data_IF_443892272696
#
_entry.id   IF_443892272696
#
_cell.length_a   1.000
_cell.length_b   1.000
_cell.length_c   1.000
_cell.angle_alpha   90.00
_cell.angle_beta   90.00
_cell.angle_gamma   90.00
#
_symmetry.space_group_name_H-M   'P 1'
#
loop_
_entity.id
_entity.type
_entity.pdbx_description
1 polymer ?
#
# COMPACT_ATOMS: atom_id res chain seq x y z
N UNK A 1 -12.24 -4.44 28.25
CA UNK A 1 -11.43 -5.56 27.24
C UNK A 1 -12.35 -5.78 25.91
N UNK A 2 -11.94 -4.93 24.90
CA UNK A 2 -12.53 -5.62 23.44
C UNK A 2 -11.62 -6.82 23.26
N UNK A 3 -12.44 -8.08 23.27
CA UNK A 3 -11.70 -9.01 22.38
C UNK A 3 -11.48 -8.66 20.88
N UNK A 4 -10.12 -8.94 20.23
CA UNK A 4 -10.19 -8.63 19.32
C UNK A 4 -11.06 -9.51 18.25
N UNK A 5 -11.72 -9.05 17.33
CA UNK A 5 -12.31 -10.02 16.67
C UNK A 5 -11.41 -10.34 14.81
N UNK A 6 -11.51 -11.05 14.62
CA UNK A 6 -11.20 -11.65 13.52
C UNK A 6 -11.68 -11.14 12.30
N UNK A 7 -10.75 -10.70 11.32
CA UNK A 7 -11.30 -10.66 9.87
C UNK A 7 -10.25 -11.15 9.29
N UNK A 8 -11.34 -12.25 8.20
CA UNK A 8 -11.11 -12.48 7.25
C UNK A 8 -10.70 -11.66 5.61
N UNK A 9 -9.36 -11.72 5.15
CA UNK A 9 -8.99 -10.38 4.02
C UNK A 9 -8.97 -10.89 2.59
N UNK A 10 -10.03 -10.62 1.71
CA UNK A 10 -9.37 -11.25 0.19
C UNK A 10 -8.83 -9.78 -0.50
N UNK A 11 -8.02 -9.21 -1.36
CA UNK A 11 -7.73 -8.31 -1.98
C UNK A 11 -7.67 -8.64 -3.25
N UNK A 12 -8.06 -7.56 -3.95
CA UNK A 12 -7.71 -7.90 -5.80
C UNK A 12 -7.72 -6.43 -6.60
N UNK A 13 -6.70 -6.44 -7.19
CA UNK A 13 -6.86 -5.21 -7.96
C UNK A 13 -7.51 -5.56 -9.46
N UNK A 14 -8.85 -4.77 -9.18
CA UNK A 14 -9.42 -4.90 -10.80
C UNK A 14 -9.16 -4.59 -11.77
N UNK A 15 -8.42 -3.58 -11.89
CA UNK A 15 -7.71 -3.07 -13.10
C UNK A 15 -6.91 -3.83 -13.52
N UNK A 16 -5.90 -5.10 -13.13
CA UNK A 16 -4.80 -5.59 -13.47
C UNK A 16 -5.32 -6.66 -13.74
N UNK A 17 -6.86 -7.32 -14.09
CA UNK A 17 -7.40 -8.40 -14.59
C UNK A 17 -8.75 -8.02 -15.21
N UNK A 18 -8.72 -8.36 -16.64
CA UNK A 18 -9.93 -8.33 -17.74
C UNK A 18 -11.30 -8.24 -16.92
N UNK A 19 -12.42 -7.26 -17.57
CA UNK A 19 -13.64 -7.50 -16.54
C UNK A 19 -14.47 -8.95 -16.99
N UNK A 20 -14.31 -9.99 -17.82
CA UNK A 20 -15.04 -10.96 -18.21
C UNK A 20 -14.20 -12.06 -17.08
N UNK A 21 -12.68 -11.67 -17.03
CA UNK A 21 -12.49 -12.70 -15.86
C UNK A 21 -12.56 -12.41 -14.51
N UNK A 22 -13.38 -10.46 -14.12
CA UNK A 22 -13.06 -10.67 -13.07
C UNK A 22 -14.62 -10.96 -12.48
N UNK A 23 -15.58 -10.70 -13.64
CA UNK A 23 -17.19 -10.75 -12.87
C UNK A 23 -17.67 -12.66 -13.52
N UNK A 24 -16.85 -12.79 -14.53
CA UNK A 24 -17.75 -14.01 -15.40
C UNK A 24 -17.95 -13.85 -16.62
N UNK A 25 -17.77 -14.60 -17.40
CA UNK A 25 -18.33 -14.30 -19.15
C UNK A 25 -18.63 -15.52 -19.84
N UNK A 26 -19.27 -15.46 -20.66
CA UNK A 26 -19.54 -16.67 -21.54
C UNK A 26 -18.67 -16.93 -23.03
N UNK A 27 -17.94 -17.94 -22.89
CA UNK A 27 -17.39 -18.14 -24.28
C UNK A 27 -18.16 -18.15 -25.59
N UNK A 28 -17.85 -17.15 -26.43
CA UNK A 28 -18.54 -17.27 -27.84
C UNK A 28 -18.71 -18.71 -28.67
N UNK A 29 -18.11 -19.65 -28.02
CA UNK A 29 -18.17 -20.73 -29.37
C UNK A 29 -18.92 -21.90 -28.48
N UNK A 30 -18.96 -22.08 -27.08
CA UNK A 30 -19.21 -23.28 -26.09
C UNK A 30 -20.79 -22.64 -25.66
N UNK A 31 -20.77 -21.26 -25.65
CA UNK A 31 -21.73 -20.84 -24.63
C UNK A 31 -21.51 -20.87 -23.44
N UNK A 32 -20.86 -21.73 -22.81
CA UNK A 32 -20.48 -22.28 -21.34
C UNK A 32 -20.44 -21.07 -20.71
N UNK A 33 -20.66 -20.75 -19.52
CA UNK A 33 -20.40 -19.68 -18.65
C UNK A 33 -19.07 -19.78 -17.70
N UNK A 34 -18.26 -19.50 -17.76
CA UNK A 34 -16.81 -19.08 -16.48
C UNK A 34 -17.37 -18.36 -15.48
N UNK A 35 -17.15 -19.09 -13.98
CA UNK A 35 -17.37 -17.79 -13.01
C UNK A 35 -16.11 -16.74 -13.10
N UNK A 36 -15.98 -15.54 -12.58
CA UNK A 36 -15.12 -14.86 -12.73
C UNK A 36 -14.48 -14.66 -10.70
N UNK A 37 -13.50 -14.39 -11.00
CA UNK A 37 -12.99 -14.00 -9.40
C UNK A 37 -13.59 -13.58 -8.14
N UNK A 38 -14.66 -12.56 -8.49
CA UNK A 38 -15.50 -11.61 -7.60
C UNK A 38 -16.17 -12.61 -7.19
N UNK A 39 -17.28 -13.07 -8.37
CA UNK A 39 -18.11 -14.11 -7.78
C UNK A 39 -18.16 -15.20 -6.88
N UNK A 40 -16.31 -15.99 -7.50
CA UNK A 40 -15.95 -17.33 -6.68
C UNK A 40 -15.74 -16.49 -4.84
N UNK A 41 -14.82 -15.64 -5.11
CA UNK A 41 -14.52 -14.78 -3.42
C UNK A 41 -15.96 -14.45 -2.58
N UNK A 42 -16.92 -13.57 -3.45
CA UNK A 42 -18.66 -13.49 -2.97
C UNK A 42 -19.13 -14.70 -2.40
N UNK A 43 -19.37 -15.91 -3.06
CA UNK A 43 -19.65 -17.03 -2.33
C UNK A 43 -18.77 -17.16 -1.70
N UNK A 44 -17.76 -17.69 -1.70
CA UNK A 44 -17.16 -18.60 -0.42
C UNK A 44 -17.24 -18.12 0.99
N UNK A 45 -17.15 -16.20 0.53
CA UNK A 45 -17.40 -14.98 1.97
C UNK A 45 -18.89 -15.58 2.82
N UNK A 46 -19.94 -15.16 1.74
CA UNK A 46 -21.39 -15.85 2.00
C UNK A 46 -21.49 -16.84 1.94
N UNK A 47 -20.97 -18.05 2.06
CA UNK A 47 -21.28 -19.35 2.64
C UNK A 47 -20.72 -19.81 3.71
N UNK A 48 -19.37 -18.95 4.11
CA UNK A 48 -19.47 -18.77 5.60
C UNK A 48 -20.02 -18.60 6.21
N UNK A 49 -20.15 -19.71 7.47
CA UNK A 49 -21.46 -18.73 8.53
C UNK A 49 -20.78 -18.79 9.75
N UNK A 50 -19.33 -18.71 9.96
CA UNK A 50 -19.15 -17.82 11.08
C UNK A 50 -19.45 -16.24 11.32
N UNK A 51 -19.29 -15.99 13.09
CA UNK A 51 -19.46 -14.68 13.11
C UNK A 51 -18.11 -13.89 13.15
N UNK A 52 -17.10 -14.26 12.24
CA UNK A 52 -15.76 -13.42 12.07
C UNK A 52 -16.22 -12.54 10.88
N UNK A 53 -15.39 -10.93 10.83
CA UNK A 53 -15.49 -10.19 10.08
C UNK A 53 -14.95 -10.64 8.76
N UNK A 54 -15.55 -10.27 7.67
CA UNK A 54 -15.12 -10.79 5.88
C UNK A 54 -14.94 -9.54 5.30
N UNK A 55 -13.52 -8.75 4.78
CA UNK A 55 -13.90 -8.14 4.07
C UNK A 55 -12.81 -8.20 2.71
N UNK A 56 -13.99 -7.81 1.47
CA UNK A 56 -13.07 -7.93 0.45
C UNK A 56 -13.00 -6.65 0.08
N UNK A 57 -11.84 -6.24 -0.28
CA UNK A 57 -11.15 -5.11 -0.85
C UNK A 57 -10.09 -4.97 -2.19
N UNK A 58 -10.85 -4.20 -3.03
CA UNK A 58 -11.33 -3.65 -3.98
C UNK A 58 -9.34 -2.53 -4.06
N UNK A 59 -7.88 -3.03 -4.25
CA UNK A 59 -6.96 -1.81 -4.48
C UNK A 59 -6.47 -1.73 -5.78
N UNK A 60 -7.18 -0.69 -6.44
CA UNK A 60 -7.10 -0.16 -7.63
C UNK A 60 -7.58 0.97 -8.08
N UNK A 61 -7.28 1.63 -9.49
CA UNK A 61 -7.83 2.74 -10.06
C UNK A 61 -9.59 1.99 -9.90
N UNK A 62 -10.22 3.14 -10.05
CA UNK A 62 -11.91 2.93 -10.48
C UNK A 62 -11.69 3.06 -12.13
N UNK A 63 -12.66 2.86 -12.60
CA UNK A 63 -13.21 2.28 -14.25
C UNK A 63 -14.57 2.04 -14.18
N UNK A 64 -15.02 2.74 -15.16
CA UNK A 64 -16.79 2.64 -15.85
C UNK A 64 -17.07 1.42 -15.61
N UNK A 65 -16.13 0.30 -16.40
CA UNK A 65 -17.18 -0.77 -16.24
C UNK A 65 -17.17 -1.68 -15.27
N UNK A 66 -16.11 -1.54 -14.54
CA UNK A 66 -16.35 -2.87 -13.45
C UNK A 66 -16.98 -2.03 -12.37
N UNK A 67 -16.92 -1.13 -11.81
CA UNK A 67 -17.70 -0.18 -11.04
C UNK A 67 -19.05 -0.09 -11.63
N UNK A 68 -20.22 -0.09 -12.63
CA UNK A 68 -21.06 -0.48 -13.29
C UNK A 68 -21.83 -1.60 -12.39
N UNK A 69 -20.92 -2.79 -12.42
CA UNK A 69 -21.41 -4.06 -12.25
C UNK A 69 -21.28 -4.24 -11.04
N UNK A 70 -20.74 -3.71 -10.17
CA UNK A 70 -20.84 -3.19 -8.51
C UNK A 70 -21.99 -2.61 -8.03
N UNK A 71 -22.95 -1.88 -8.54
CA UNK A 71 -23.81 -0.65 -8.10
C UNK A 71 -25.45 -1.55 -7.40
N UNK A 72 -25.24 -2.98 -7.86
CA UNK A 72 -25.82 -3.52 -6.45
C UNK A 72 -25.55 -3.97 -5.17
N UNK A 73 -24.39 -4.14 -5.37
CA UNK A 73 -23.68 -4.39 -4.52
C UNK A 73 -23.27 -3.04 -3.45
N UNK A 74 -23.10 -2.15 -4.26
CA UNK A 74 -23.31 -0.87 -3.25
C UNK A 74 -24.30 -0.11 -2.74
N UNK A 75 -25.30 -1.04 -3.69
CA UNK A 75 -26.77 -0.04 -2.93
C UNK A 75 -26.98 -1.08 -1.60
N UNK A 76 -28.60 -0.33 -1.22
CA UNK A 76 -29.08 -1.07 0.05
C UNK A 76 -29.75 -2.68 -0.06
N UNK A 77 -29.43 -3.33 -1.41
CA UNK A 77 -29.58 -3.96 -1.74
C UNK A 77 -28.18 -5.42 -1.26
N UNK A 78 -27.33 -5.05 -1.53
CA UNK A 78 -25.79 -5.79 -0.61
C UNK A 78 -26.03 -7.00 -1.10
N UNK A 79 -26.46 -7.15 -2.81
CA UNK A 79 -25.93 -8.19 -3.51
C UNK A 79 -25.42 -7.82 -5.13
N UNK A 80 -24.56 -8.82 -5.15
CA UNK A 80 -23.82 -8.82 -6.25
C UNK A 80 -24.88 -9.57 -7.52
N UNK A 81 -25.15 -9.46 -8.40
CA UNK A 81 -26.13 -9.46 -9.62
C UNK A 81 -24.81 -9.80 -10.87
N UNK A 82 -24.89 -11.27 -10.79
CA UNK A 82 -24.05 -11.57 -12.51
C UNK A 82 -24.49 -12.00 -13.70
N UNK A 83 -24.22 -11.42 -14.86
CA UNK A 83 -24.61 -11.62 -15.92
C UNK A 83 -25.35 -13.12 -16.11
N UNK A 84 -24.87 -14.17 -15.68
CA UNK A 84 -25.12 -15.58 -15.51
C UNK A 84 -27.10 -15.46 -15.20
N UNK A 85 -27.26 -14.82 -14.15
CA UNK A 85 -28.56 -14.42 -14.10
C UNK A 85 -28.43 -14.35 -12.14
N UNK A 86 -27.04 -15.36 -11.84
CA UNK A 86 -26.53 -15.37 -10.26
C UNK A 86 -26.90 -14.18 -9.43
N UNK A 87 -27.41 -14.29 -8.43
CA UNK A 87 -27.73 -13.21 -7.28
C UNK A 87 -26.79 -14.21 -6.30
N UNK A 88 -26.03 -13.13 -5.71
CA UNK A 88 -25.26 -13.80 -4.62
C UNK A 88 -25.37 -12.49 -3.31
N UNK A 89 -25.83 -12.64 -2.15
CA UNK A 89 -26.50 -11.81 -1.48
C UNK A 89 -25.20 -12.05 -0.14
N UNK A 90 -24.85 -10.62 0.02
CA UNK A 90 -23.65 -10.58 1.28
C UNK A 90 -24.82 -10.45 2.42
N UNK A 91 -23.20 -11.27 3.20
CA UNK A 91 -23.81 -11.55 4.49
C UNK A 91 -23.70 -10.32 5.83
N UNK A 92 -24.62 -10.39 6.73
CA UNK A 92 -24.77 -9.26 7.72
C UNK A 92 -22.70 -8.85 8.12
N UNK A 93 -22.05 -9.70 8.23
CA UNK A 93 -20.67 -10.03 8.81
C UNK A 93 -19.74 -9.26 7.75
N UNK A 94 -19.87 -9.58 6.23
CA UNK A 94 -19.27 -9.05 4.89
C UNK A 94 -19.01 -7.13 4.88
N UNK A 95 -18.10 -6.86 4.45
CA UNK A 95 -17.65 -5.32 4.09
C UNK A 95 -17.28 -5.49 2.81
N UNK A 96 -17.27 -4.69 2.03
CA UNK A 96 -16.56 -4.45 0.50
C UNK A 96 -16.38 -2.83 0.89
N UNK A 97 -14.50 -3.50 0.67
CA UNK A 97 -13.82 -1.90 0.60
C UNK A 97 -13.09 -1.40 -0.33
N UNK A 98 -13.33 0.17 -1.03
CA UNK A 98 -12.51 -0.04 -2.06
C UNK A 98 -11.33 1.37 -1.63
N UNK A 99 -9.90 0.61 -2.63
CA UNK A 99 -8.77 1.83 -2.35
C UNK A 99 -8.12 2.10 -3.19
N UNK A 100 -9.15 2.96 -4.08
CA UNK A 100 -9.09 3.90 -5.38
C UNK A 100 -8.22 5.08 -4.82
N UNK A 101 -7.06 5.80 -5.86
CA UNK A 101 -6.57 6.94 -6.39
C UNK A 101 -7.37 8.29 -5.97
N UNK A 102 -8.46 7.93 -6.58
CA UNK A 102 -9.39 9.24 -6.89
C UNK A 102 -10.49 8.48 -7.68
N UNK A 103 -11.94 9.08 -7.68
CA UNK A 103 -12.52 8.29 -7.94
C UNK A 103 -13.29 9.40 -8.72
N UNK A 104 -12.38 10.36 -10.27
CA UNK A 104 -12.99 11.30 -10.87
C UNK A 104 -14.01 10.33 -12.04
N UNK A 105 -13.90 9.46 -12.02
CA UNK A 105 -14.34 8.20 -12.93
C UNK A 105 -15.59 7.68 -12.62
N UNK A 106 -16.27 7.67 -11.37
CA UNK A 106 -16.91 7.72 -10.83
C UNK A 106 -18.46 8.72 -10.87
N UNK A 107 -18.94 8.30 -11.24
CA UNK A 107 -21.17 9.38 -11.44
C UNK A 107 -21.37 9.58 -9.67
N UNK A 108 -21.35 11.05 -9.48
CA UNK A 108 -21.62 10.94 -8.22
C UNK A 108 -23.23 10.25 -7.61
N UNK A 109 -23.81 10.00 -8.12
CA UNK A 109 -25.14 8.91 -7.70
C UNK A 109 -24.47 7.95 -7.39
N UNK A 110 -23.12 6.80 -7.68
CA UNK A 110 -22.61 6.22 -7.27
C UNK A 110 -21.68 5.93 -6.08
N UNK A 111 -21.03 7.03 -6.16
CA UNK A 111 -20.07 7.57 -4.78
C UNK A 111 -21.07 7.97 -3.78
N UNK A 112 -22.29 8.61 -4.04
CA UNK A 112 -23.03 8.77 -2.84
C UNK A 112 -23.73 8.02 -2.12
N UNK A 113 -23.85 6.63 -2.08
CA UNK A 113 -24.33 5.49 -1.58
C UNK A 113 -23.37 4.90 -0.65
N UNK A 114 -22.45 5.20 -0.64
CA UNK A 114 -20.70 4.60 -0.39
C UNK A 114 -20.34 5.38 0.79
N UNK A 115 -19.74 4.81 2.19
CA UNK A 115 -18.96 5.74 2.81
C UNK A 115 -17.71 6.16 2.40
N UNK A 116 -17.38 7.33 2.26
CA UNK A 116 -16.32 7.80 2.01
C UNK A 116 -15.28 8.10 3.14
N UNK A 117 -13.91 8.05 3.06
CA UNK A 117 -12.78 8.31 3.74
C UNK A 117 -11.80 8.71 3.18
N UNK A 118 -11.67 10.25 3.28
CA UNK A 118 -10.31 10.92 2.27
C UNK A 118 -9.03 11.13 3.27
N UNK A 119 -7.96 10.15 2.76
CA UNK A 119 -6.94 10.35 3.39
C UNK A 119 -5.84 11.16 2.60
N UNK A 120 -5.46 12.33 3.41
CA UNK A 120 -4.39 13.35 2.67
C UNK A 120 -3.27 12.84 3.01
N UNK A 121 -2.40 12.45 1.91
CA UNK A 121 -1.03 11.75 1.99
C UNK A 121 -0.09 12.22 3.22
N UNK A 122 -0.46 14.03 3.66
CA UNK A 122 0.12 14.10 4.41
C UNK A 122 0.16 14.38 5.79
N UNK A 123 -1.13 13.93 6.23
CA UNK A 123 -1.52 13.10 7.44
C UNK A 123 -0.44 11.99 7.59
N UNK A 124 0.03 11.26 7.40
CA UNK A 124 0.90 9.93 7.16
C UNK A 124 2.60 10.34 6.13
N UNK A 125 2.76 11.23 6.88
CA UNK A 125 4.39 12.29 6.32
C UNK A 125 5.53 10.94 6.34
N UNK A 126 6.33 11.32 5.86
CA UNK A 126 7.65 10.46 5.59
C UNK A 126 8.17 9.67 6.59
N UNK A 127 7.86 10.27 7.66
CA UNK A 127 8.24 10.46 9.22
C UNK A 127 8.34 8.62 9.87
N UNK A 128 6.94 8.17 9.42
CA UNK A 128 6.95 6.86 9.90
C UNK A 128 7.87 5.77 9.27
N UNK A 129 8.00 5.96 8.00
CA UNK A 129 8.62 4.92 7.66
C UNK A 129 10.08 4.95 7.83
N UNK A 130 10.69 6.42 8.41
CA UNK A 130 12.07 6.41 8.78
C UNK A 130 11.79 5.60 10.66
N UNK A 131 10.40 5.57 10.95
CA UNK A 131 10.52 5.46 12.90
C UNK A 131 10.27 3.62 12.47
N UNK A 132 10.38 3.49 11.12
CA UNK A 132 10.24 2.03 11.07
C UNK A 132 11.34 1.25 11.09
N UNK A 133 11.91 1.96 9.80
CA UNK A 133 13.58 0.98 9.43
C UNK A 133 14.72 1.59 10.45
N UNK A 134 14.77 2.52 11.22
CA UNK A 134 15.37 2.45 12.93
C UNK A 134 15.20 1.33 13.59
N UNK A 135 13.72 0.78 13.65
CA UNK A 135 13.40 0.05 14.39
C UNK A 135 13.89 -1.38 13.90
N UNK A 136 13.91 -2.18 12.48
CA UNK A 136 14.31 -3.20 11.64
C UNK A 136 15.52 -3.22 11.18
N UNK A 137 16.06 -1.94 10.38
CA UNK A 137 17.11 -2.26 9.62
C UNK A 137 18.45 -2.03 10.06
N UNK A 138 18.43 -1.03 11.15
CA UNK A 138 19.52 -1.02 12.07
C UNK A 138 20.35 -1.99 12.43
N UNK A 139 21.87 -1.84 12.06
CA UNK A 139 22.67 -3.02 13.09
C UNK A 139 22.69 -3.09 14.37
N UNK A 140 22.23 -4.54 14.85
CA UNK A 140 22.19 -4.33 16.58
C UNK A 140 23.49 -4.51 17.31
N UNK A 141 24.51 -4.11 16.72
CA UNK A 141 26.12 -3.66 17.17
C UNK A 141 25.98 -2.82 17.50
N UNK A 142 25.30 -1.45 16.60
CA UNK A 142 25.22 -0.14 17.22
C UNK A 142 24.94 0.51 18.28
N UNK A 143 25.91 1.05 18.73
CA UNK A 143 25.26 1.65 20.19
C UNK A 143 24.53 2.72 20.07
N UNK A 144 24.23 3.30 21.18
CA UNK A 144 23.49 4.62 20.52
C UNK A 144 23.87 6.09 19.94
N UNK A 145 25.01 6.02 20.69
CA UNK A 145 25.85 7.03 19.40
C UNK A 145 26.06 7.04 18.08
N UNK A 146 25.92 5.93 17.63
CA UNK A 146 25.61 5.61 16.14
C UNK A 146 24.37 5.81 15.57
N UNK A 147 22.99 5.27 16.47
CA UNK A 147 21.92 5.43 16.08
C UNK A 147 21.46 6.88 16.28
N UNK A 148 22.37 7.81 17.51
CA UNK A 148 21.82 8.80 17.23
C UNK A 148 21.73 9.71 16.25
N UNK A 149 23.14 9.19 15.98
CA UNK A 149 23.71 10.54 14.34
C UNK A 149 22.98 10.19 13.64
N UNK A 150 22.73 8.55 13.03
CA UNK A 150 21.85 8.35 11.92
C UNK A 150 21.02 8.92 12.08
N UNK A 151 19.69 8.94 13.25
CA UNK A 151 18.06 10.20 13.00
C UNK A 151 18.82 11.73 13.76
N UNK A 152 19.77 12.11 13.60
CA UNK A 152 20.54 13.21 13.39
C UNK A 152 20.12 13.88 12.82
N UNK A 153 21.29 12.93 11.41
CA UNK A 153 21.23 13.28 9.77
C UNK A 153 20.13 13.29 9.19
N UNK A 154 19.12 12.15 9.32
CA UNK A 154 18.14 12.31 8.58
C UNK A 154 16.74 13.39 8.67
N UNK A 155 17.07 13.61 10.00
CA UNK A 155 16.15 14.50 10.14
C UNK A 155 16.53 15.75 9.70
N UNK A 156 17.76 16.60 10.12
CA UNK A 156 18.09 17.45 9.23
C UNK A 156 18.84 17.68 7.87
N UNK A 157 18.56 16.55 6.98
CA UNK A 157 19.09 16.44 5.99
C UNK A 157 17.83 16.69 5.01
N UNK A 158 16.83 15.59 5.03
CA UNK A 158 15.42 15.24 4.46
C UNK A 158 14.40 16.19 4.25
N UNK A 159 14.20 17.06 5.31
CA UNK A 159 12.92 17.73 5.28
C UNK A 159 13.24 19.59 4.47
N UNK A 160 14.64 19.85 4.19
CA UNK A 160 15.22 20.85 3.24
C UNK A 160 15.20 20.65 1.79
N UNK A 161 15.99 19.15 2.19
CA UNK A 161 16.37 18.41 0.43
C UNK A 161 14.56 18.08 -0.19
N UNK A 162 14.10 17.79 0.74
CA UNK A 162 12.58 17.33 0.14
C UNK A 162 11.83 18.52 -0.61
N UNK A 163 11.88 19.52 0.14
CA UNK A 163 11.33 21.18 0.61
C UNK A 163 12.31 21.51 -1.00
N UNK A 164 13.42 21.22 -1.45
CA UNK A 164 13.88 21.71 -2.28
C UNK A 164 13.58 21.02 -4.19
N UNK A 165 13.81 19.56 -3.51
CA UNK A 165 12.89 19.00 -4.53
C UNK A 165 11.99 19.28 -5.55
N UNK A 166 10.58 19.46 -4.59
CA UNK A 166 9.68 19.93 -5.00
C UNK A 166 9.37 21.43 -5.53
N UNK A 167 10.19 21.97 -5.04
CA UNK A 167 10.31 23.82 -5.84
C UNK A 167 11.16 24.03 -6.46
N UNK A 168 12.50 23.57 -6.44
CA UNK A 168 13.46 24.34 -7.41
C UNK A 168 14.19 23.56 -8.48
N UNK A 169 13.48 22.07 -8.21
CA UNK A 169 14.43 20.91 -9.44
C UNK A 169 12.92 20.59 -10.21
N UNK A 170 13.36 20.26 -11.52
CA UNK A 170 12.66 19.70 -12.32
C UNK A 170 12.66 18.27 -12.38
N UNK A 171 11.69 17.62 -11.64
CA UNK A 171 11.53 15.96 -12.00
C UNK A 171 11.02 15.82 -13.37
N UNK A 172 11.43 14.61 -13.77
CA UNK A 172 11.02 14.11 -14.93
C UNK A 172 9.49 13.17 -14.85
N UNK A 173 9.19 12.82 -13.61
CA UNK A 173 7.91 12.23 -13.17
C UNK A 173 7.38 12.66 -12.02
N UNK A 174 6.54 13.05 -11.50
CA UNK A 174 6.18 13.59 -10.26
C UNK A 174 5.93 12.22 -9.61
N UNK A 175 6.54 12.64 -8.12
CA UNK A 175 7.37 11.85 -7.32
C UNK A 175 6.40 12.31 -5.92
N UNK A 176 6.27 11.29 -5.06
CA UNK A 176 5.41 11.34 -3.60
C UNK A 176 6.96 11.27 -2.50
N UNK A 177 6.71 12.19 -1.57
CA UNK A 177 7.88 12.09 -0.60
C UNK A 177 8.46 11.13 -0.18
N UNK A 178 6.79 9.76 0.28
CA UNK A 178 6.89 9.09 0.53
C UNK A 178 7.81 7.93 0.04
N UNK A 179 7.74 7.98 -1.48
CA UNK A 179 8.71 7.23 -2.47
C UNK A 179 9.70 7.48 -2.06
N UNK A 180 10.34 9.07 -2.36
CA UNK A 180 12.25 9.24 -2.54
C UNK A 180 12.19 8.69 -0.68
N UNK A 181 11.58 8.79 -0.06
CA UNK A 181 12.65 8.91 1.91
C UNK A 181 12.17 7.39 1.61
N UNK A 182 11.39 6.30 1.12
CA UNK A 182 11.18 4.89 1.17
C UNK A 182 12.54 4.01 0.13
N UNK A 183 12.99 5.12 -1.09
CA UNK A 183 14.12 4.86 -1.77
C UNK A 183 15.42 4.74 -0.93
N UNK A 184 15.61 6.52 -0.67
CA UNK A 184 16.17 6.56 0.37
C UNK A 184 16.83 5.35 1.87
N UNK A 185 15.72 4.82 2.34
CA UNK A 185 15.87 4.12 3.03
C UNK A 185 16.13 2.45 3.18
N UNK A 186 15.62 2.03 1.12
CA UNK A 186 16.14 0.66 0.96
C UNK A 186 17.51 1.08 0.90
N UNK A 187 18.20 2.07 0.05
CA UNK A 187 19.03 2.50 -0.59
C UNK A 187 20.32 1.85 0.71
N UNK A 188 20.18 3.25 1.84
CA UNK A 188 21.00 3.05 3.38
C UNK A 188 20.99 1.69 4.24
N UNK A 189 19.82 1.13 4.27
CA UNK A 189 19.61 -0.30 4.65
C UNK A 189 20.59 -1.48 3.99
N UNK A 190 20.20 -0.96 2.57
CA UNK A 190 21.14 -2.00 1.64
C UNK A 190 22.88 -1.84 2.06
N UNK A 191 23.43 -0.52 1.99
CA UNK A 191 24.79 -0.27 2.22
C UNK A 191 25.09 -0.79 3.68
N UNK A 192 24.16 -0.58 4.82
CA UNK A 192 24.47 -0.62 5.86
C UNK A 192 24.75 -2.24 6.01
N UNK A 193 24.16 -2.97 5.53
CA UNK A 193 24.32 -4.71 5.27
C UNK A 193 25.56 -5.30 5.81
N UNK A 194 26.79 -5.05 5.72
CA UNK A 194 28.05 -5.23 5.95
C UNK A 194 28.32 -4.90 7.42
N UNK A 195 27.90 -4.38 7.89
CA UNK A 195 28.06 -3.29 9.57
C UNK A 195 26.65 -4.52 10.49
N UNK A 196 26.01 -5.52 9.51
CA UNK A 196 25.07 -6.30 10.79
C UNK A 196 25.84 -7.39 11.14
N UNK A 197 27.12 -7.61 9.93
CA UNK A 197 28.24 -8.68 11.01
C UNK A 197 29.30 -7.70 12.25
N UNK A 198 29.19 -8.26 13.33
CA UNK A 198 30.04 -7.52 14.28
C UNK A 198 31.37 -8.09 14.37
N UNK A 199 32.01 -8.78 13.91
CA UNK A 199 33.64 -8.96 13.23
C UNK A 199 33.56 -7.76 12.83
N UNK A 200 32.78 -7.18 11.29
CA UNK A 200 33.08 -6.51 10.76
C UNK A 200 32.60 -4.84 11.49
N UNK A 201 31.86 -4.71 12.28
CA UNK A 201 31.66 -3.76 13.07
C UNK A 201 32.97 -3.04 14.16
N UNK A 202 33.60 -4.27 15.30
CA UNK A 202 34.45 -4.65 15.90
C UNK A 202 35.77 -4.12 15.22
N UNK A 203 35.89 -5.03 13.75
CA UNK A 203 37.48 -4.62 13.44
C UNK A 203 37.66 -2.74 12.54
N UNK A 204 36.60 -2.64 12.51
CA UNK A 204 36.43 -0.84 12.04
C UNK A 204 36.00 0.24 13.45
N UNK A 205 35.78 -0.22 14.41
CA UNK A 205 35.52 0.22 15.53
C UNK A 205 34.12 1.37 15.38
N UNK A 206 34.08 1.96 16.84
CA UNK A 206 32.51 2.09 16.74
C UNK A 206 32.79 4.19 15.98
N UNK A 207 33.74 4.96 16.12
CA UNK A 207 34.39 6.03 15.46
C UNK A 207 34.28 6.29 14.50
N UNK A 208 35.19 4.91 13.43
CA UNK A 208 35.11 5.30 11.77
C UNK A 208 33.77 4.82 11.18
N UNK A 209 32.97 3.61 12.69
CA UNK A 209 31.40 3.37 11.62
C UNK A 209 30.26 4.80 11.73
N UNK A 210 30.60 5.92 12.77
CA UNK A 210 30.04 6.51 12.74
C UNK A 210 30.15 7.87 11.69
N UNK A 211 31.70 7.99 11.27
CA UNK A 211 32.03 8.48 9.83
C UNK A 211 31.43 7.72 8.58
N UNK A 212 31.26 6.53 8.82
CA UNK A 212 30.39 6.00 7.28
C UNK A 212 29.58 5.90 7.44
N UNK A 213 28.43 6.14 8.57
CA UNK A 213 27.19 6.30 8.53
C UNK A 213 27.05 7.65 7.90
N UNK A 214 27.54 9.07 7.98
CA UNK A 214 27.62 10.37 7.57
C UNK A 214 28.07 9.95 6.01
N UNK A 215 28.41 9.28 5.46
CA UNK A 215 28.93 9.27 4.09
C UNK A 215 28.06 8.53 2.94
N UNK A 216 27.14 7.39 3.88
CA UNK A 216 26.39 6.30 3.45
C UNK A 216 24.95 6.99 3.56
N UNK A 217 24.74 8.19 4.11
CA UNK A 217 23.58 9.00 4.42
C UNK A 217 23.63 9.81 2.83
N UNK A 218 24.72 10.49 3.45
CA UNK A 218 24.63 11.38 2.13
C UNK A 218 24.46 11.09 0.77
N UNK A 219 25.19 9.73 0.57
CA UNK A 219 25.45 9.05 -0.67
C UNK A 219 24.09 8.46 -1.11
N UNK A 220 23.54 7.66 -0.11
CA UNK A 220 21.73 7.10 -0.25
C UNK A 220 20.78 8.66 -0.68
N UNK A 221 20.99 9.59 0.05
CA UNK A 221 19.86 10.03 0.01
C UNK A 221 20.25 11.18 -1.74
N UNK A 222 21.38 11.67 -2.46
CA UNK A 222 21.70 12.14 -3.51
C UNK A 222 21.23 10.83 -4.45
N UNK A 223 21.75 9.91 -4.49
CA UNK A 223 21.16 8.49 -5.20
C UNK A 223 19.58 7.98 -5.27
N UNK A 224 18.71 8.89 -4.35
CA UNK A 224 17.39 8.56 -4.18
C UNK A 224 16.74 9.98 -4.61
N UNK A 225 16.82 10.92 -3.78
CA UNK A 225 16.26 11.66 -4.05
C UNK A 225 16.82 12.72 -5.30
N UNK A 226 17.77 12.37 -6.10
CA UNK A 226 18.97 12.94 -7.02
C UNK A 226 18.60 12.73 -7.80
N UNK A 227 18.18 11.01 -8.40
CA UNK A 227 17.46 10.42 -9.37
C UNK A 227 16.18 10.50 -9.51
N UNK A 228 15.26 11.00 -9.13
CA UNK A 228 13.55 11.33 -9.15
C UNK A 228 13.39 12.41 -9.88
#
# INVERSE_FOLDING_TARGET
>A
MHKGQIVHQARLNPKSIPAGCLYGDFDDVSHEWTDGIVAVLFRNFAKNQTDERKWLVFDGPVDAVWIENMNTVMDENKKLCLNSGEIIAMSSNMRTIFEPMDVEVASPATISRNGMVYFEPHILGYEHLIKKSFKEDLPSAFENEQIDEADGMQKWLLPPLLRTLKRECSEVSPSQEQNCVQSYLKLFSTLLKPLHDVQVYEEKGASTVTKIIDCLTVFSIIWSLGAA
#
